data_IF_184388168124
#
_entry.id   IF_184388168124
#
_cell.length_a   1.000
_cell.length_b   1.000
_cell.length_c   1.000
_cell.angle_alpha   90.00
_cell.angle_beta   90.00
_cell.angle_gamma   90.00
#
_symmetry.space_group_name_H-M   'P 1'
#
loop_
_entity.id
_entity.type
_entity.pdbx_description
1 polymer ?
#
# COMPACT_ATOMS: atom_id res chain seq x y z
N UNK A 1 8.39 2.92 33.72
CA UNK A 1 9.34 1.60 33.37
C UNK A 1 10.19 2.69 33.37
N UNK A 2 11.18 2.04 34.78
CA UNK A 2 12.45 3.02 35.29
C UNK A 2 13.29 2.14 34.50
N UNK A 3 14.18 3.09 34.04
CA UNK A 3 15.52 2.44 33.13
C UNK A 3 16.93 2.75 33.79
N UNK A 4 17.40 2.84 35.13
CA UNK A 4 17.73 3.17 35.51
C UNK A 4 19.69 3.09 35.06
N UNK A 5 19.94 1.71 34.09
CA UNK A 5 21.29 1.75 33.83
C UNK A 5 21.57 1.19 32.34
N UNK A 6 20.41 1.28 31.76
CA UNK A 6 20.75 0.59 30.05
C UNK A 6 20.50 1.45 29.37
N UNK A 7 21.77 2.12 28.81
CA UNK A 7 22.35 3.04 27.46
C UNK A 7 21.04 2.24 26.13
N UNK A 8 20.60 1.24 25.91
CA UNK A 8 20.83 0.27 24.84
C UNK A 8 19.08 -0.34 25.18
N UNK A 9 18.42 0.01 24.40
CA UNK A 9 16.85 -0.67 24.42
C UNK A 9 17.26 -1.79 23.91
N UNK A 10 16.60 -3.49 24.59
CA UNK A 10 16.48 -4.47 23.48
C UNK A 10 15.27 -4.52 22.29
N UNK A 11 15.73 -4.64 21.40
CA UNK A 11 14.67 -4.52 19.98
C UNK A 11 13.71 -5.35 20.26
N UNK A 12 13.50 -5.90 21.37
CA UNK A 12 12.17 -6.92 21.47
C UNK A 12 10.95 -5.82 22.19
N UNK A 13 11.83 -4.93 22.84
CA UNK A 13 11.17 -3.83 23.60
C UNK A 13 10.45 -3.14 22.94
N UNK A 14 11.88 -2.18 22.14
CA UNK A 14 11.43 -1.40 20.94
C UNK A 14 10.21 -1.64 19.76
N UNK A 15 10.21 -2.89 19.32
CA UNK A 15 9.20 -3.79 18.45
C UNK A 15 7.71 -3.51 19.18
N UNK A 16 7.82 -3.92 20.30
CA UNK A 16 6.63 -3.64 21.19
C UNK A 16 6.22 -2.38 21.80
N UNK A 17 7.47 -1.38 21.89
CA UNK A 17 6.34 -0.05 22.04
C UNK A 17 5.96 0.38 20.46
N UNK A 18 6.74 0.41 19.78
CA UNK A 18 6.31 -0.08 18.11
C UNK A 18 4.92 0.16 17.88
N UNK A 19 4.47 -1.33 18.40
CA UNK A 19 3.52 -2.57 18.02
C UNK A 19 1.79 -1.67 18.87
N UNK A 20 2.43 -0.73 19.84
CA UNK A 20 1.40 -0.24 21.57
C UNK A 20 0.62 0.86 20.42
N UNK A 21 1.13 1.43 18.99
CA UNK A 21 0.87 2.66 17.98
C UNK A 21 -0.28 3.77 19.16
N UNK A 22 0.66 4.13 20.11
CA UNK A 22 -0.12 4.98 21.35
C UNK A 22 1.47 6.66 21.55
N UNK A 23 1.25 7.52 21.71
CA UNK A 23 2.24 8.34 21.83
C UNK A 23 2.56 7.97 23.40
N UNK A 24 4.06 7.68 23.16
CA UNK A 24 4.43 7.26 24.26
C UNK A 24 6.02 8.35 25.00
N UNK A 25 5.66 8.35 25.81
CA UNK A 25 6.71 9.04 26.90
C UNK A 25 7.69 8.43 27.70
N UNK A 26 8.60 7.99 27.08
CA UNK A 26 9.99 7.68 28.31
C UNK A 26 10.42 8.37 28.80
N UNK A 27 10.82 8.58 30.25
CA UNK A 27 11.55 9.20 30.86
C UNK A 27 12.69 7.98 31.59
N UNK A 28 13.82 8.97 31.69
CA UNK A 28 15.45 8.45 31.41
C UNK A 28 16.18 8.77 32.11
N UNK A 29 16.99 8.45 32.95
CA UNK A 29 18.54 9.25 33.68
C UNK A 29 19.52 9.59 32.74
N UNK A 30 19.66 8.27 31.86
CA UNK A 30 20.35 8.26 30.67
C UNK A 30 20.13 8.72 29.26
N UNK A 31 20.89 8.83 28.71
CA UNK A 31 20.11 9.19 26.54
C UNK A 31 20.51 8.10 26.52
N UNK A 32 19.02 7.26 25.97
CA UNK A 32 18.89 6.11 25.41
C UNK A 32 18.85 6.54 23.71
N UNK A 33 19.62 5.21 22.98
CA UNK A 33 19.63 4.89 22.41
C UNK A 33 19.06 4.23 21.62
N UNK A 34 18.33 4.46 20.09
CA UNK A 34 16.66 3.48 19.62
C UNK A 34 17.78 2.99 18.49
N UNK A 35 17.25 1.75 18.19
CA UNK A 35 18.25 1.54 16.75
C UNK A 35 17.02 1.42 15.79
N UNK A 36 15.66 2.25 16.22
CA UNK A 36 14.54 2.59 15.12
C UNK A 36 13.84 4.16 15.11
N UNK A 37 13.87 4.70 13.79
CA UNK A 37 13.70 6.16 13.63
C UNK A 37 12.79 6.44 13.87
N UNK A 38 11.68 6.44 15.22
CA UNK A 38 10.81 6.83 15.57
C UNK A 38 10.73 7.76 16.47
N UNK A 39 12.22 8.41 17.29
CA UNK A 39 12.18 9.58 17.83
C UNK A 39 11.55 10.29 17.46
N UNK A 40 10.73 11.59 17.83
CA UNK A 40 10.47 12.40 17.20
C UNK A 40 10.95 13.33 17.94
N UNK A 41 11.43 13.78 19.25
CA UNK A 41 12.10 14.53 20.32
C UNK A 41 12.73 14.26 21.36
N UNK A 42 13.79 14.45 21.67
CA UNK A 42 14.10 13.89 23.09
C UNK A 42 15.07 14.95 23.81
N UNK A 43 14.62 15.39 24.71
CA UNK A 43 15.17 17.18 25.89
C UNK A 43 15.80 16.41 26.74
N UNK A 44 16.20 17.51 27.34
CA UNK A 44 17.12 16.93 29.14
C UNK A 44 16.31 18.15 29.43
N UNK A 45 15.30 17.44 31.07
CA UNK A 45 14.63 18.32 31.42
C UNK A 45 15.44 18.24 32.81
N UNK A 46 15.89 18.58 33.61
CA UNK A 46 16.76 18.61 35.11
C UNK A 46 17.08 17.25 35.27
N UNK A 47 17.64 16.69 34.51
CA UNK A 47 18.61 15.66 34.67
C UNK A 47 18.04 14.34 33.91
N UNK A 48 17.02 14.59 33.42
CA UNK A 48 16.01 13.69 32.89
C UNK A 48 15.80 13.90 31.45
N UNK A 49 16.28 12.51 30.54
CA UNK A 49 15.83 12.55 29.32
C UNK A 49 14.33 11.99 29.13
N UNK A 50 13.88 12.92 28.33
CA UNK A 50 12.46 12.75 27.65
C UNK A 50 12.53 12.55 26.42
N UNK A 51 11.76 10.87 26.16
CA UNK A 51 12.40 10.74 24.82
C UNK A 51 10.37 10.69 24.19
N UNK A 52 10.22 11.22 23.03
CA UNK A 52 8.76 10.83 22.66
C UNK A 52 9.13 10.21 21.68
N UNK A 53 7.79 9.53 21.77
CA UNK A 53 7.91 8.47 21.06
C UNK A 53 6.70 8.46 20.31
N UNK A 54 6.36 8.70 18.93
CA UNK A 54 5.50 8.56 18.13
C UNK A 54 5.42 7.77 17.15
N UNK A 55 4.70 6.76 16.87
CA UNK A 55 5.15 5.15 16.07
C UNK A 55 3.88 6.05 14.58
N UNK A 56 3.26 6.98 14.81
CA UNK A 56 2.25 7.88 14.23
C UNK A 56 3.07 8.37 13.08
N UNK A 57 2.96 8.36 11.88
CA UNK A 57 3.10 8.90 10.43
C UNK A 57 2.23 9.91 10.49
N UNK A 58 0.59 9.35 10.89
CA UNK A 58 -0.61 10.56 10.61
C UNK A 58 -0.54 11.56 11.85
N UNK A 59 0.54 11.91 12.87
CA UNK A 59 0.26 13.57 13.33
C UNK A 59 1.42 14.01 13.13
N UNK A 60 0.99 14.91 13.09
CA UNK A 60 1.71 16.54 12.59
C UNK A 60 1.81 16.80 11.19
N UNK A 61 2.60 17.62 11.02
CA UNK A 61 2.04 19.03 9.93
C UNK A 61 2.10 18.64 8.62
N UNK A 62 3.29 17.82 8.82
CA UNK A 62 3.86 17.18 7.61
C UNK A 62 2.85 16.21 6.95
N UNK A 63 1.92 15.24 7.74
CA UNK A 63 0.86 14.51 7.69
C UNK A 63 -0.43 15.26 7.23
N UNK A 64 -0.94 16.64 7.62
CA UNK A 64 -2.16 17.08 6.96
C UNK A 64 -1.54 18.01 5.60
N UNK A 65 -0.53 18.03 5.38
CA UNK A 65 -0.16 18.28 4.26
C UNK A 65 0.25 16.74 2.94
N UNK A 66 0.49 15.93 3.18
CA UNK A 66 0.70 14.87 2.57
C UNK A 66 -1.04 14.50 2.41
N UNK A 67 -1.90 14.71 3.30
CA UNK A 67 -3.51 14.61 3.07
C UNK A 67 -4.25 15.88 1.73
N UNK A 68 -3.52 16.78 2.09
CA UNK A 68 -3.97 17.81 0.95
C UNK A 68 -3.37 17.61 -0.03
N UNK A 69 -2.55 17.18 -0.50
CA UNK A 69 -1.82 16.97 -1.50
C UNK A 69 -2.45 15.28 -2.48
N UNK A 70 -2.24 15.00 -1.18
CA UNK A 70 -3.64 13.43 -1.75
C UNK A 70 -4.95 13.63 -2.16
N UNK A 71 -5.56 14.57 -1.35
CA UNK A 71 -6.89 15.26 -2.17
C UNK A 71 -7.20 15.70 -3.40
N UNK A 72 -6.24 16.98 -3.42
CA UNK A 72 -6.06 18.18 -4.83
C UNK A 72 -5.35 17.39 -5.55
N UNK A 73 -4.76 16.52 -6.18
CA UNK A 73 -4.15 15.45 -6.75
C UNK A 73 -5.38 14.79 -7.71
N UNK A 74 -5.86 13.71 -6.60
CA UNK A 74 -6.91 13.34 -6.62
C UNK A 74 -7.82 13.37 -7.17
N UNK A 75 -8.43 14.44 -6.67
CA UNK A 75 -9.79 15.55 -7.72
C UNK A 75 -9.22 15.52 -8.79
N UNK A 76 -7.85 16.21 -9.23
CA UNK A 76 -7.75 16.72 -10.08
C UNK A 76 -7.00 15.90 -11.43
N UNK A 77 -6.68 14.32 -11.03
CA UNK A 77 -6.46 13.42 -11.86
C UNK A 77 -7.96 12.89 -12.10
N UNK A 78 -9.14 12.62 -11.24
CA UNK A 78 -10.51 12.50 -11.52
C UNK A 78 -10.94 13.20 -13.01
N UNK A 79 -10.81 14.41 -12.83
CA UNK A 79 -11.25 15.24 -13.63
C UNK A 79 -10.62 15.67 -15.13
N UNK A 80 -9.40 15.17 -15.08
CA UNK A 80 -8.33 14.78 -16.19
C UNK A 80 -8.93 13.79 -16.86
N UNK A 81 -8.74 12.52 -16.12
CA UNK A 81 -9.16 10.88 -16.77
C UNK A 81 -10.75 10.89 -16.46
N UNK A 82 -11.50 11.71 -16.59
CA UNK A 82 -13.09 11.69 -16.72
C UNK A 82 -13.72 11.04 -18.14
N UNK A 83 -12.96 11.49 -19.21
CA UNK A 83 -13.93 11.32 -20.44
C UNK A 83 -13.16 9.80 -20.44
N UNK A 84 -11.73 9.45 -20.05
CA UNK A 84 -11.46 7.69 -19.86
C UNK A 84 -12.12 7.36 -19.25
N UNK A 85 -12.58 7.62 -17.95
CA UNK A 85 -13.25 6.86 -17.09
C UNK A 85 -14.61 6.27 -17.27
N UNK A 86 -15.34 7.18 -18.24
CA UNK A 86 -16.46 6.92 -18.79
C UNK A 86 -16.56 6.03 -20.05
N UNK A 87 -15.10 6.37 -20.61
CA UNK A 87 -15.53 4.74 -21.59
C UNK A 87 -14.90 3.65 -21.00
N UNK A 88 -14.64 3.51 -20.24
CA UNK A 88 -13.89 2.04 -19.67
C UNK A 88 -15.12 1.17 -18.75
N UNK A 89 -15.95 2.29 -18.34
CA UNK A 89 -17.55 2.11 -17.88
C UNK A 89 -18.11 1.59 -18.74
N UNK A 90 -18.42 1.82 -19.88
CA UNK A 90 -19.50 1.61 -21.16
C UNK A 90 -18.88 0.46 -21.67
N UNK A 91 -17.67 0.57 -22.28
CA UNK A 91 -16.45 -0.41 -22.42
C UNK A 91 -16.90 -1.70 -21.71
N UNK A 92 -17.12 -1.99 -20.12
CA UNK A 92 -17.26 -2.94 -19.42
C UNK A 92 -18.81 -3.06 -19.67
N UNK A 93 -19.59 -2.65 -19.41
CA UNK A 93 -20.73 -2.56 -19.26
C UNK A 93 -21.51 -3.14 -20.37
N UNK A 94 -20.93 -3.21 -21.74
CA UNK A 94 -21.02 -3.98 -23.08
C UNK A 94 -20.51 -5.05 -23.34
N UNK A 95 -19.66 -5.75 -22.34
CA UNK A 95 -19.46 -6.82 -22.56
C UNK A 95 -20.12 -7.79 -21.75
N UNK A 96 -21.15 -7.76 -20.80
CA UNK A 96 -22.38 -8.82 -20.05
C UNK A 96 -23.22 -7.83 -19.36
N UNK A 97 -23.30 -6.37 -19.34
CA UNK A 97 -24.57 -5.86 -19.14
C UNK A 97 -23.88 -5.59 -17.50
N UNK A 98 -23.51 -5.87 -16.83
CA UNK A 98 -22.94 -6.02 -15.38
C UNK A 98 -22.32 -4.47 -14.98
N UNK A 99 -22.60 -4.30 -13.44
CA UNK A 99 -21.91 -3.51 -13.40
C UNK A 99 -20.37 -2.76 -13.06
N UNK A 100 -19.93 -2.01 -13.71
CA UNK A 100 -18.48 -1.49 -14.49
C UNK A 100 -17.27 -1.50 -13.32
N UNK A 101 -17.85 -0.92 -11.74
CA UNK A 101 -17.15 -0.89 -10.44
C UNK A 101 -17.49 -1.85 -9.72
N UNK A 102 -16.85 -2.54 -9.59
CA UNK A 102 -16.62 -3.78 -8.13
C UNK A 102 -16.17 -3.13 -7.08
N UNK A 103 -16.71 -3.72 -5.60
CA UNK A 103 -15.95 -3.56 -4.09
C UNK A 103 -15.16 -4.57 -4.02
N UNK A 104 -13.77 -4.00 -3.15
CA UNK A 104 -13.53 -5.42 -2.69
C UNK A 104 -12.90 -5.33 -1.07
N UNK A 105 -12.89 -6.01 -0.35
CA UNK A 105 -12.89 -5.93 1.38
C UNK A 105 -11.29 -5.69 1.19
N UNK A 106 -10.17 -4.93 1.73
CA UNK A 106 -9.23 -4.81 1.95
C UNK A 106 -8.83 -4.68 3.52
N UNK A 107 -7.58 -4.74 3.60
CA UNK A 107 -7.48 -4.11 4.87
C UNK A 107 -6.64 -2.69 5.14
N UNK A 108 -6.88 -1.70 5.91
CA UNK A 108 -6.29 -0.39 5.51
C UNK A 108 -5.57 -0.48 6.96
N UNK A 109 -5.68 0.47 7.02
CA UNK A 109 -5.01 1.42 8.39
C UNK A 109 -5.22 1.12 9.92
N UNK A 110 -5.41 0.48 10.43
CA UNK A 110 -5.02 0.19 12.07
C UNK A 110 -5.57 -1.20 11.93
N UNK A 111 -5.88 -2.32 10.48
CA UNK A 111 -6.26 -3.12 10.45
C UNK A 111 -7.98 -2.98 10.37
N UNK A 112 -8.10 -1.99 9.88
CA UNK A 112 -9.67 -1.73 9.34
C UNK A 112 -10.02 -1.97 8.56
N UNK A 113 -10.71 -2.80 7.60
CA UNK A 113 -11.56 -2.94 6.65
C UNK A 113 -12.26 -1.81 5.84
N UNK A 114 -11.58 -1.89 4.99
CA UNK A 114 -12.55 -0.63 3.96
C UNK A 114 -12.95 -1.11 2.36
N UNK A 115 -13.94 -0.94 1.70
CA UNK A 115 -13.89 -1.07 0.68
C UNK A 115 -13.36 -0.44 -0.42
N UNK A 116 -12.80 -1.13 -1.41
CA UNK A 116 -11.54 -0.65 -2.01
C UNK A 116 -12.41 -0.48 -3.34
N UNK A 117 -12.43 0.72 -3.89
CA UNK A 117 -13.37 0.45 -5.21
C UNK A 117 -12.34 0.03 -6.96
N UNK A 118 -12.86 -0.62 -7.56
CA UNK A 118 -11.93 -1.23 -8.83
C UNK A 118 -12.90 -1.01 -9.85
N UNK A 119 -12.27 -1.14 -11.01
CA UNK A 119 -13.60 -1.39 -12.92
C UNK A 119 -12.97 -2.68 -12.32
N UNK A 120 -14.15 -3.48 -12.77
CA UNK A 120 -14.08 -5.00 -13.06
C UNK A 120 -13.50 -5.05 -14.62
N UNK A 121 -12.82 -5.84 -14.51
CA UNK A 121 -12.41 -6.56 -15.72
C UNK A 121 -12.08 -8.39 -15.88
N UNK A 122 -13.37 -8.80 -15.24
CA UNK A 122 -13.72 -10.48 -15.36
C UNK A 122 -14.86 -10.43 -15.13
N UNK A 123 -15.57 -11.69 -16.25
CA UNK A 123 -17.41 -11.66 -15.96
C UNK A 123 -17.26 -11.58 -15.16
N UNK A 124 -18.61 -11.66 -14.99
CA UNK A 124 -19.42 -11.97 -13.79
C UNK A 124 -19.54 -12.86 -12.70
N UNK A 125 -19.83 -13.96 -13.06
CA UNK A 125 -19.46 -15.26 -12.53
C UNK A 125 -18.03 -15.88 -12.21
N UNK A 126 -17.41 -14.82 -12.37
CA UNK A 126 -15.35 -14.96 -12.17
C UNK A 126 -15.26 -15.83 -10.77
N UNK A 127 -16.26 -15.56 -9.74
CA UNK A 127 -15.82 -16.10 -8.66
C UNK A 127 -16.34 -17.77 -7.89
N UNK A 128 -17.18 -17.63 -8.64
CA UNK A 128 -17.60 -19.27 -8.72
C UNK A 128 -16.74 -19.95 -9.32
N UNK A 129 -15.84 -19.67 -10.19
CA UNK A 129 -14.89 -20.21 -11.25
C UNK A 129 -13.39 -20.32 -10.56
N UNK A 130 -13.75 -19.91 -9.27
CA UNK A 130 -11.80 -19.82 -8.72
C UNK A 130 -11.67 -20.95 -8.37
N UNK A 131 -12.33 -21.67 -7.45
CA UNK A 131 -11.81 -23.15 -6.54
C UNK A 131 -11.64 -23.96 -7.94
N UNK A 132 -11.93 -24.77 -8.96
CA UNK A 132 -11.68 -24.60 -10.66
C UNK A 132 -10.35 -24.58 -10.74
N UNK A 133 -9.78 -23.28 -10.90
CA UNK A 133 -8.54 -22.96 -11.16
C UNK A 133 -7.71 -22.68 -10.15
N UNK A 134 -7.54 -22.87 -8.66
CA UNK A 134 -6.76 -23.25 -7.52
C UNK A 134 -5.79 -23.90 -8.19
N UNK A 135 -5.68 -24.97 -8.82
CA UNK A 135 -4.79 -25.90 -9.62
C UNK A 135 -3.85 -25.24 -10.39
N UNK A 136 -4.55 -24.10 -11.20
CA UNK A 136 -3.85 -23.62 -11.95
C UNK A 136 -2.99 -22.57 -11.42
N UNK A 137 -2.46 -22.15 -9.99
CA UNK A 137 -1.69 -21.46 -9.86
C UNK A 137 -0.45 -21.85 -8.93
N UNK A 138 0.59 -21.23 -9.94
CA UNK A 138 1.63 -21.60 -10.17
C UNK A 138 2.31 -20.74 -8.86
N UNK A 139 1.55 -19.90 -8.35
CA UNK A 139 2.58 -19.29 -7.11
C UNK A 139 2.06 -19.62 -5.52
N UNK A 140 2.80 -19.30 -4.59
CA UNK A 140 2.87 -19.36 -3.34
C UNK A 140 1.29 -18.65 -2.83
N UNK A 141 1.23 -19.69 -1.66
CA UNK A 141 -0.27 -19.57 -1.42
C UNK A 141 -0.79 -17.71 -1.08
N UNK A 142 -0.06 -16.95 -0.88
CA UNK A 142 -0.21 -15.85 -0.65
C UNK A 142 -0.97 -14.90 -2.13
N UNK A 143 -0.48 -15.07 -3.13
CA UNK A 143 -0.54 -14.16 -4.10
C UNK A 143 -1.39 -15.20 -4.74
N UNK A 144 -2.50 -15.23 -5.29
CA UNK A 144 -3.47 -15.69 -6.64
C UNK A 144 -2.94 -15.21 -7.78
N UNK A 145 -2.41 -15.73 -8.79
CA UNK A 145 -1.94 -15.28 -10.23
C UNK A 145 -2.01 -16.50 -10.77
N UNK A 146 -2.64 -16.38 -12.01
CA UNK A 146 -2.84 -16.98 -13.44
C UNK A 146 -2.29 -16.58 -14.74
N UNK A 147 -1.86 -17.03 -15.31
CA UNK A 147 -1.38 -16.54 -16.49
C UNK A 147 -2.59 -17.05 -17.50
N UNK A 148 -2.84 -16.02 -18.02
CA UNK A 148 -4.06 -16.07 -19.49
C UNK A 148 -5.36 -16.78 -18.67
N UNK A 149 -5.42 -15.87 -17.16
CA UNK A 149 -6.67 -16.54 -16.39
C UNK A 149 -8.19 -16.25 -17.06
N UNK A 150 -9.05 -16.83 -17.90
CA UNK A 150 -9.93 -17.66 -18.50
C UNK A 150 -11.88 -16.55 -17.78
N UNK A 151 -11.32 -16.03 -16.72
CA UNK A 151 -12.06 -15.36 -16.07
C UNK A 151 -12.42 -13.95 -16.85
N UNK A 152 -11.15 -13.21 -17.60
CA UNK A 152 -11.11 -11.95 -17.60
C UNK A 152 -11.66 -12.10 -19.04
N UNK A 153 -12.47 -10.97 -19.35
CA UNK A 153 -13.05 -10.59 -20.61
C UNK A 153 -12.15 -10.00 -21.33
N UNK A 154 -12.56 -10.12 -23.09
CA UNK A 154 -12.10 -9.58 -23.87
C UNK A 154 -11.50 -8.03 -23.55
N UNK A 155 -10.18 -8.02 -23.65
CA UNK A 155 -9.95 -6.30 -23.37
C UNK A 155 -9.75 -5.79 -21.73
N UNK A 156 -10.15 -6.74 -21.19
CA UNK A 156 -9.33 -6.72 -19.63
C UNK A 156 -8.08 -6.95 -19.07
N UNK A 157 -7.66 -7.51 -19.76
CA UNK A 157 -6.33 -7.55 -19.61
C UNK A 157 -5.23 -6.68 -20.31
N UNK A 158 -5.89 -5.30 -20.91
CA UNK A 158 -5.87 -4.35 -21.24
C UNK A 158 -6.15 -3.06 -20.30
N UNK A 159 -7.02 -3.42 -20.06
CA UNK A 159 -7.16 -2.22 -18.88
C UNK A 159 -6.34 -2.61 -17.42
N UNK A 160 -6.01 -3.70 -17.34
CA UNK A 160 -5.10 -3.92 -16.19
C UNK A 160 -3.66 -3.83 -16.15
N UNK A 161 -3.56 -4.06 -17.45
CA UNK A 161 -1.98 -3.47 -18.33
C UNK A 161 -1.57 -2.29 -17.63
N UNK A 162 -2.71 -1.35 -17.99
CA UNK A 162 -2.22 0.34 -18.23
C UNK A 162 -2.98 0.54 -16.53
N UNK A 163 -3.54 -0.26 -15.68
CA UNK A 163 -4.01 0.55 -13.75
C UNK A 163 -4.92 0.64 -14.01
N UNK A 164 -5.74 0.89 -15.33
CA UNK A 164 -7.18 1.81 -15.58
C UNK A 164 -7.89 1.04 -14.59
N UNK A 165 -7.92 0.01 -14.25
CA UNK A 165 -8.95 -0.88 -13.22
C UNK A 165 -8.62 -0.34 -11.92
N UNK A 166 -7.79 0.06 -11.48
CA UNK A 166 -7.13 0.95 -10.35
C UNK A 166 -7.73 2.30 -10.07
N UNK A 167 -7.93 3.07 -11.34
CA UNK A 167 -8.46 4.46 -11.11
C UNK A 167 -9.80 4.86 -9.95
N UNK A 168 -10.80 4.26 -10.14
CA UNK A 168 -12.10 3.89 -8.95
C UNK A 168 -10.86 4.48 -7.40
N UNK A 169 -10.19 4.01 -7.43
CA UNK A 169 -9.39 3.72 -5.96
C UNK A 169 -9.17 5.06 -5.71
N UNK A 170 -9.12 6.53 -6.33
CA UNK A 170 -8.92 7.51 -6.03
C UNK A 170 -10.36 8.19 -5.28
N UNK A 171 -11.39 7.76 -5.46
CA UNK A 171 -12.18 7.89 -4.24
C UNK A 171 -12.69 6.85 -2.95
N UNK A 172 -11.49 6.22 -2.69
CA UNK A 172 -10.79 5.80 -1.67
C UNK A 172 -9.99 6.65 -0.93
N UNK A 173 -9.03 7.25 -1.62
CA UNK A 173 -7.87 8.40 -1.57
C UNK A 173 -8.65 9.62 -1.20
N UNK A 174 -9.59 10.04 -1.79
CA UNK A 174 -10.10 11.48 -1.02
C UNK A 174 -11.61 10.90 0.05
N UNK A 175 -12.14 9.71 0.19
CA UNK A 175 -12.63 9.26 1.22
C UNK A 175 -11.63 9.43 2.76
N UNK A 176 -10.78 9.13 2.69
CA UNK A 176 -9.49 8.72 3.72
C UNK A 176 -9.47 7.37 4.00
N UNK A 177 -9.88 6.48 2.95
CA UNK A 177 -9.62 4.87 3.15
C UNK A 177 -8.18 4.97 2.83
N UNK A 178 -7.52 5.43 1.55
CA UNK A 178 -6.05 5.39 1.07
C UNK A 178 -5.56 6.89 0.60
N UNK A 179 -4.41 6.57 0.61
CA UNK A 179 -3.60 7.70 -0.06
C UNK A 179 -2.92 7.07 -1.54
N UNK A 180 -2.95 8.47 -2.49
CA UNK A 180 -2.24 8.21 -3.42
C UNK A 180 -0.34 7.25 -3.51
N UNK A 181 -0.07 7.59 -2.26
CA UNK A 181 1.12 6.99 -2.05
C UNK A 181 1.53 6.56 -0.71
N UNK A 182 1.57 4.62 -0.89
CA UNK A 182 1.43 3.90 0.50
C UNK A 182 1.60 2.73 -0.09
N UNK A 183 2.18 1.69 0.92
CA UNK A 183 2.09 0.01 1.12
C UNK A 183 0.47 -0.20 0.49
N UNK A 184 0.61 -1.30 -0.94
CA UNK A 184 -0.57 -1.80 -1.10
C UNK A 184 -1.44 -2.41 -0.08
N UNK A 185 -2.57 -2.53 -0.46
CA UNK A 185 -4.19 -2.59 -0.06
C UNK A 185 -4.05 -4.19 0.13
N UNK A 186 -3.53 -5.12 0.84
CA UNK A 186 -3.81 -6.47 0.71
C UNK A 186 -5.24 -7.02 1.68
N UNK A 187 -5.46 -8.70 1.00
CA UNK A 187 -6.97 -9.15 1.24
C UNK A 187 -6.18 -9.11 3.22
N UNK A 188 -7.67 -9.36 3.92
CA UNK A 188 -7.67 -9.98 5.06
C UNK A 188 -7.16 -11.17 5.51
N UNK A 189 -6.99 -12.14 4.29
CA UNK A 189 -6.98 -13.51 4.43
C UNK A 189 -5.01 -13.55 4.35
N UNK A 190 -4.41 -12.16 3.85
CA UNK A 190 -3.33 -12.18 3.31
C UNK A 190 -2.23 -12.20 4.76
N UNK A 191 -3.33 -11.68 5.80
CA UNK A 191 -2.13 -10.76 7.25
C UNK A 191 -1.94 -11.87 7.83
N UNK A 192 -2.85 -13.27 7.71
CA UNK A 192 -2.48 -14.07 8.43
C UNK A 192 -1.30 -14.71 8.29
N UNK A 193 -0.52 -14.14 7.80
CA UNK A 193 0.94 -14.51 7.05
C UNK A 193 1.75 -13.33 7.75
N UNK A 194 1.25 -11.95 8.50
CA UNK A 194 2.21 -11.15 8.92
C UNK A 194 2.76 -11.58 9.94
N UNK A 195 4.12 -11.59 10.21
CA UNK A 195 4.76 -11.21 11.51
C UNK A 195 4.69 -9.82 12.25
N UNK A 196 5.00 -9.80 13.52
CA UNK A 196 5.12 -8.27 14.26
C UNK A 196 5.82 -7.40 13.31
N UNK A 197 6.86 -7.61 12.49
CA UNK A 197 7.52 -6.69 12.20
C UNK A 197 6.66 -6.32 10.45
N UNK A 198 5.98 -7.00 10.00
CA UNK A 198 5.20 -6.88 9.03
C UNK A 198 3.47 -5.65 8.86
N UNK A 199 3.12 -6.27 10.70
CA UNK A 199 2.13 -4.96 10.94
C UNK A 199 2.14 -3.57 11.16
N UNK A 200 3.71 -3.61 10.90
CA UNK A 200 3.91 -2.11 10.89
C UNK A 200 3.10 -1.48 9.48
N UNK A 201 2.98 -2.12 8.26
CA UNK A 201 2.51 -1.48 7.51
C UNK A 201 0.89 -0.79 7.31
N UNK A 202 0.21 -1.81 8.61
CA UNK A 202 -1.07 -1.34 8.76
C UNK A 202 -0.81 0.19 9.57
N UNK A 203 -0.07 0.65 9.66
CA UNK A 203 0.02 1.68 10.87
C UNK A 203 0.41 3.08 9.68
N UNK A 204 0.05 3.29 8.58
CA UNK A 204 0.02 3.93 7.69
C UNK A 204 -1.21 3.76 6.39
N UNK A 205 -1.61 4.81 6.22
CA UNK A 205 -2.51 4.75 5.01
C UNK A 205 -2.38 3.28 3.63
N UNK A 206 -2.57 2.78 3.49
CA UNK A 206 -2.78 1.72 2.02
C UNK A 206 -2.70 3.02 0.56
N UNK A 207 -1.65 2.44 0.01
CA UNK A 207 -1.62 3.41 -1.03
C UNK A 207 -2.23 3.28 -2.48
N UNK A 208 -2.54 4.04 -3.49
CA UNK A 208 -3.03 3.54 -4.52
C UNK A 208 -1.16 3.20 -5.65
N UNK A 209 -0.55 3.74 -5.33
CA UNK A 209 1.05 4.15 -5.66
C UNK A 209 2.01 3.59 -4.22
N UNK A 210 3.13 3.10 -4.49
CA UNK A 210 4.14 3.35 -3.90
C UNK A 210 5.24 2.40 -4.08
N UNK A 211 6.46 2.10 -3.52
CA UNK A 211 7.87 2.06 -3.55
C UNK A 211 7.79 0.75 -4.68
N UNK A 212 6.88 -0.53 -4.19
CA UNK A 212 6.69 -1.85 -4.79
C UNK A 212 6.17 -1.59 -6.07
N UNK A 213 5.51 -0.75 -6.41
CA UNK A 213 4.21 -0.29 -7.42
C UNK A 213 5.81 0.22 -8.67
N UNK A 214 6.48 0.56 -8.18
CA UNK A 214 7.53 1.64 -9.22
C UNK A 214 8.78 1.08 -9.43
N UNK A 215 9.24 -0.12 -8.59
CA UNK A 215 10.36 -1.16 -8.41
C UNK A 215 10.19 -2.49 -9.01
N UNK A 216 9.27 -3.10 -8.20
CA UNK A 216 9.04 -4.76 -9.04
C UNK A 216 7.55 -4.60 -8.63
N UNK A 217 6.53 -4.09 -9.38
CA UNK A 217 5.27 -4.66 -9.78
C UNK A 217 4.82 -5.95 -9.33
N UNK A 218 5.37 -7.03 -10.81
CA UNK A 218 4.86 -7.41 -10.94
C UNK A 218 5.34 -9.28 -10.13
N UNK A 219 6.48 -9.12 -8.99
CA UNK A 219 6.85 -9.33 -8.18
C UNK A 219 5.82 -10.49 -7.15
N UNK A 220 5.84 -11.97 -7.22
CA UNK A 220 5.02 -12.57 -6.28
C UNK A 220 5.76 -13.05 -4.92
N UNK A 221 6.86 -12.64 -4.39
CA UNK A 221 7.52 -13.26 -3.74
C UNK A 221 7.41 -12.25 -2.48
N UNK A 222 6.97 -12.47 -1.66
CA UNK A 222 6.10 -12.07 0.03
C UNK A 222 7.24 -11.24 0.85
N UNK A 223 8.36 -11.53 0.67
CA UNK A 223 9.62 -10.91 1.42
C UNK A 223 10.04 -9.66 0.48
N UNK A 224 9.87 -9.58 -0.80
CA UNK A 224 9.99 -8.54 -2.04
C UNK A 224 9.04 -7.20 -1.71
N UNK A 225 7.87 -7.29 -1.30
CA UNK A 225 6.99 -6.63 -1.27
C UNK A 225 7.18 -6.31 0.77
N UNK A 226 7.17 -7.21 1.61
CA UNK A 226 7.68 -7.21 2.73
C UNK A 226 8.52 -5.71 2.89
N UNK A 227 10.10 -5.82 2.36
CA UNK A 227 10.80 -5.18 2.24
C UNK A 227 11.14 -3.41 1.82
N UNK A 228 9.77 -3.70 0.58
CA UNK A 228 9.61 -1.78 0.26
C UNK A 228 8.33 -1.59 1.21
N UNK A 229 7.75 -1.90 1.76
CA UNK A 229 6.90 -1.75 2.42
C UNK A 229 7.58 -0.96 3.74
N UNK A 230 8.24 -1.60 4.35
CA UNK A 230 9.20 -1.57 5.54
C UNK A 230 9.75 0.11 4.77
N UNK A 231 10.71 -0.56 3.93
CA UNK A 231 11.39 0.76 3.34
C UNK A 231 10.82 1.88 3.36
N UNK A 232 9.34 2.01 2.78
CA UNK A 232 8.49 3.24 2.49
C UNK A 232 8.71 3.77 4.05
N UNK A 233 7.91 3.20 4.55
CA UNK A 233 7.83 3.35 6.07
C UNK A 233 8.78 4.22 6.99
N UNK A 234 10.25 3.44 7.10
CA UNK A 234 10.68 4.01 7.27
C UNK A 234 11.19 5.45 6.83
N UNK A 235 11.08 5.47 5.78
CA UNK A 235 11.84 6.89 4.61
C UNK A 235 11.03 7.75 4.46
N UNK A 236 9.91 7.46 4.94
CA UNK A 236 8.84 8.60 4.62
C UNK A 236 9.15 9.74 4.46
N UNK A 237 8.74 10.74 3.69
CA UNK A 237 8.75 12.13 3.28
C UNK A 237 8.27 12.44 2.28
N UNK A 238 7.82 14.07 2.25
CA UNK A 238 6.68 14.67 1.27
C UNK A 238 7.72 14.30 0.44
N UNK A 239 9.13 14.59 -0.14
CA UNK A 239 9.84 14.41 -1.07
C UNK A 239 9.70 13.06 -1.62
N UNK A 240 9.92 11.80 -0.57
CA UNK A 240 9.70 10.49 -1.43
C UNK A 240 8.55 10.41 -2.04
N UNK A 241 7.33 11.13 -1.64
CA UNK A 241 5.97 10.67 -2.17
C UNK A 241 5.68 11.10 -3.45
N UNK A 242 6.33 12.62 -3.61
CA UNK A 242 6.15 12.69 -5.14
C UNK A 242 7.29 12.23 -5.68
N UNK A 243 8.34 11.96 -5.37
CA UNK A 243 9.31 11.23 -6.22
C UNK A 243 8.43 10.16 -7.21
N UNK A 244 7.83 8.94 -5.88
CA UNK A 244 7.25 7.83 -6.20
C UNK A 244 5.92 8.09 -7.05
N UNK A 245 5.27 9.66 -6.92
CA UNK A 245 4.11 9.50 -7.76
C UNK A 245 4.78 10.35 -9.50
N UNK A 246 5.91 11.14 -9.61
CA UNK A 246 6.47 11.75 -10.56
C UNK A 246 7.15 9.75 -11.26
N UNK A 247 7.40 8.52 -10.62
CA UNK A 247 7.84 7.67 -11.31
C UNK A 247 7.04 6.73 -11.90
N UNK A 248 5.78 7.00 -11.41
CA UNK A 248 4.60 5.85 -11.36
C UNK A 248 4.39 5.68 -12.84
N UNK A 249 4.28 7.06 -13.70
CA UNK A 249 3.96 6.70 -14.69
C UNK A 249 4.62 6.08 -15.93
N UNK A 250 6.25 6.19 -15.45
CA UNK A 250 7.47 5.79 -16.23
C UNK A 250 6.88 4.25 -16.01
N UNK A 251 6.89 3.49 -14.46
CA UNK A 251 6.81 2.48 -14.36
C UNK A 251 5.59 1.65 -14.48
N UNK A 252 4.48 2.12 -14.69
CA UNK A 252 3.53 1.73 -15.70
C UNK A 252 4.27 1.06 -17.07
N UNK A 253 4.75 1.71 -17.82
CA UNK A 253 5.10 1.64 -19.05
C UNK A 253 6.51 1.04 -19.16
N UNK A 254 7.02 1.14 -18.79
CA UNK A 254 8.15 0.20 -18.49
C UNK A 254 7.83 -1.38 -18.61
N UNK A 255 7.24 -1.20 -17.20
CA UNK A 255 7.07 -3.30 -16.74
C UNK A 255 5.63 -3.77 -17.68
N UNK A 256 5.38 -3.05 -18.53
CA UNK A 256 4.53 -3.50 -20.04
C UNK A 256 5.74 -3.63 -21.24
N UNK A 257 6.74 -3.25 -21.44
CA UNK A 257 7.56 -3.68 -22.58
C UNK A 257 8.37 -4.54 -22.05
N UNK A 258 8.97 -5.13 -20.80
CA UNK A 258 9.68 -6.45 -20.50
C UNK A 258 8.61 -7.51 -20.99
N UNK A 259 7.96 -7.79 -21.27
CA UNK A 259 6.86 -8.81 -21.54
C UNK A 259 7.08 -9.05 -23.05
N UNK A 260 7.27 -7.69 -24.05
CA UNK A 260 7.12 -7.61 -25.13
C UNK A 260 8.65 -8.07 -25.95
N UNK A 261 9.78 -7.59 -25.17
CA UNK A 261 11.16 -7.74 -25.40
C UNK A 261 11.35 -9.19 -25.60
N UNK A 262 11.21 -10.09 -24.22
CA UNK A 262 11.02 -10.93 -24.06
C UNK A 262 10.46 -12.37 -24.74
N UNK A 263 9.41 -12.18 -25.73
CA UNK A 263 8.83 -12.97 -26.47
C UNK A 263 9.69 -12.75 -28.25
N UNK A 264 10.58 -11.25 -28.16
CA UNK A 264 11.27 -11.42 -29.76
C UNK A 264 12.41 -12.31 -29.22
N UNK A 265 12.99 -12.58 -28.73
CA UNK A 265 14.32 -12.79 -28.86
C UNK A 265 14.66 -15.26 -28.44
N UNK A 266 13.42 -15.22 -28.86
CA UNK A 266 13.05 -16.83 -29.51
C UNK A 266 12.52 -17.15 -30.03
#
# INVERSE_FOLDING_TARGET
>A
INFENETKIDGRFENYLINLNKKILIISRNRMHFNNYFINRSEEVSGYFLTYFNNDIQYGSKYIIKRLIDIVLSVILIFLFFPLLVTVVIFIYLQDGGPAIIKQDRVGLHGKIFKMYKFRTMYKDSHEKREDLEELNKNDRVIFKIENDPRIFKGGNSIRKYSLDELPQLINVIKGDMSLVGPRPLFEEDTKFFNENYMRRLNVLPGLTGLLQINERNTSEFETWYRYDIDYINNWSIYLDLKILLQTPSSIIKNNTKGLWDEIIF
#
